data_IF_236208534440
#
_entry.id   IF_236208534440
#
_cell.length_a   1.000
_cell.length_b   1.000
_cell.length_c   1.000
_cell.angle_alpha   90.00
_cell.angle_beta   90.00
_cell.angle_gamma   90.00
#
_symmetry.space_group_name_H-M   'P 1'
#
loop_
_entity.id
_entity.type
_entity.pdbx_description
1 polymer ?
#
# COMPACT_ATOMS: atom_id res chain seq x y z
N UNK A 1 -5.00 -7.60 -10.13
CA UNK A 1 -6.05 -7.71 -9.06
C UNK A 1 -5.23 -8.03 -7.76
N UNK A 2 -5.73 -7.72 -6.81
CA UNK A 2 -5.10 -8.20 -5.34
C UNK A 2 -6.21 -8.59 -4.37
N UNK A 3 -6.31 -9.45 -3.38
CA UNK A 3 -7.09 -9.70 -2.59
C UNK A 3 -6.80 -9.05 -1.15
N UNK A 4 -5.73 -8.15 -1.13
CA UNK A 4 -5.87 -7.36 0.30
C UNK A 4 -5.43 -7.67 1.38
N UNK A 5 -4.38 -9.27 1.45
CA UNK A 5 -3.57 -9.86 2.01
C UNK A 5 -2.54 -9.74 1.72
N UNK A 6 -1.78 -9.06 2.50
CA UNK A 6 -0.07 -9.05 2.74
C UNK A 6 0.70 -9.89 3.11
N UNK A 7 1.64 -10.42 2.12
CA UNK A 7 2.25 -11.44 2.26
C UNK A 7 3.69 -11.07 2.65
N UNK A 8 4.34 -10.21 2.95
CA UNK A 8 5.38 -9.80 3.32
C UNK A 8 5.44 -8.84 3.82
N UNK A 9 6.11 -8.06 4.73
CA UNK A 9 6.98 -6.74 5.17
C UNK A 9 8.19 -6.46 4.46
N UNK A 10 8.28 -5.58 3.26
CA UNK A 10 9.49 -5.44 2.37
C UNK A 10 10.01 -3.81 2.83
N UNK A 11 11.24 -3.57 2.36
CA UNK A 11 11.66 -2.55 2.49
C UNK A 11 12.18 -2.00 1.52
N UNK A 12 12.39 -0.21 1.24
CA UNK A 12 12.58 0.57 0.37
C UNK A 12 14.14 0.52 0.21
N UNK A 13 15.23 0.18 -0.70
CA UNK A 13 16.27 0.02 -0.75
C UNK A 13 17.05 0.91 -1.50
N UNK A 14 16.19 1.52 -2.77
CA UNK A 14 16.93 2.60 -3.34
C UNK A 14 15.65 3.66 -3.55
N UNK A 15 16.19 4.67 -4.06
CA UNK A 15 15.11 5.61 -4.46
C UNK A 15 16.04 6.72 -5.49
N UNK A 16 15.58 6.58 -7.17
CA UNK A 16 16.34 7.04 -7.88
C UNK A 16 15.17 8.39 -8.35
N UNK A 17 15.13 9.70 -8.63
CA UNK A 17 14.10 10.75 -9.10
C UNK A 17 14.31 10.45 -10.88
N UNK A 18 13.68 10.46 -11.53
CA UNK A 18 13.26 10.62 -13.25
C UNK A 18 12.19 11.76 -13.27
N UNK A 19 12.63 12.75 -13.52
CA UNK A 19 11.68 13.89 -13.43
C UNK A 19 10.65 13.89 -12.73
N UNK A 20 9.51 13.65 -13.38
CA UNK A 20 8.47 13.44 -12.91
C UNK A 20 8.28 12.56 -12.07
N UNK A 21 8.61 11.59 -12.22
CA UNK A 21 8.58 9.89 -11.67
C UNK A 21 10.24 9.99 -10.40
N UNK A 22 9.89 8.41 -9.88
CA UNK A 22 10.90 7.92 -9.30
C UNK A 22 11.05 6.56 -9.95
N UNK A 23 11.71 5.96 -9.69
CA UNK A 23 12.70 4.38 -9.47
C UNK A 23 12.75 4.23 -8.18
N UNK A 24 11.88 3.08 -7.67
CA UNK A 24 12.22 2.68 -6.29
C UNK A 24 12.66 1.56 -6.34
N UNK A 25 13.72 1.06 -6.00
CA UNK A 25 14.21 -0.07 -5.58
C UNK A 25 13.61 -0.88 -4.30
N UNK A 26 12.96 -1.91 -4.20
CA UNK A 26 12.09 -2.51 -2.72
C UNK A 26 12.30 -3.55 -3.12
N UNK A 27 13.26 -4.45 -1.52
CA UNK A 27 13.15 -5.26 -1.09
C UNK A 27 12.33 -6.21 -0.47
N UNK A 28 11.81 -7.60 -1.23
CA UNK A 28 10.92 -8.59 -0.90
C UNK A 28 11.10 -9.74 -1.35
N UNK A 29 11.91 -10.65 -1.02
CA UNK A 29 12.31 -11.88 -1.22
C UNK A 29 10.91 -12.82 -1.55
N UNK A 30 9.80 -12.89 -0.82
CA UNK A 30 9.08 -13.75 -1.20
C UNK A 30 8.30 -13.29 -2.23
N UNK A 31 7.37 -11.89 -2.66
CA UNK A 31 7.22 -11.31 -3.83
C UNK A 31 8.27 -11.47 -5.53
N UNK A 32 8.86 -11.25 -4.89
CA UNK A 32 10.30 -11.52 -6.19
C UNK A 32 10.30 -13.16 -6.42
N UNK A 33 9.93 -14.17 -5.48
CA UNK A 33 10.52 -15.45 -5.87
C UNK A 33 9.45 -16.10 -7.04
N UNK A 34 8.78 -15.34 -7.62
CA UNK A 34 8.01 -15.39 -8.98
C UNK A 34 8.27 -14.75 -9.90
N UNK A 35 8.71 -13.27 -9.71
CA UNK A 35 8.22 -12.14 -10.37
C UNK A 35 9.04 -12.11 -11.59
N UNK A 36 8.57 -11.66 -12.73
CA UNK A 36 9.02 -11.17 -13.77
C UNK A 36 9.00 -9.87 -14.16
N UNK A 37 9.60 -9.50 -15.45
CA UNK A 37 9.66 -7.84 -16.06
C UNK A 37 7.91 -7.66 -16.19
N UNK A 38 7.21 -6.86 -16.31
CA UNK A 38 6.16 -6.68 -16.35
C UNK A 38 4.62 -7.29 -15.34
N UNK A 39 5.32 -8.23 -14.43
CA UNK A 39 4.30 -8.20 -13.50
C UNK A 39 3.96 -7.44 -12.38
N UNK A 40 2.89 -7.57 -11.77
CA UNK A 40 2.60 -6.29 -10.99
C UNK A 40 2.83 -7.15 -9.44
N UNK A 41 2.88 -6.06 -8.66
CA UNK A 41 3.24 -5.89 -6.97
C UNK A 41 2.55 -4.77 -6.65
N UNK A 42 1.62 -5.47 -5.52
CA UNK A 42 1.31 -3.81 -4.88
C UNK A 42 1.97 -3.59 -3.72
N UNK A 43 2.50 -2.17 -3.75
CA UNK A 43 3.42 -1.73 -2.71
C UNK A 43 2.52 -1.10 -1.78
N UNK A 44 2.32 -1.13 -0.51
CA UNK A 44 1.34 -0.57 0.34
C UNK A 44 -0.29 -0.26 -0.16
N UNK A 45 -0.58 -1.09 -1.10
CA UNK A 45 -1.67 -1.33 -1.96
C UNK A 45 -1.70 -0.37 -3.02
N UNK A 46 -0.55 0.13 -3.53
CA UNK A 46 -0.63 0.89 -4.83
C UNK A 46 -0.18 -0.84 -5.75
N UNK A 47 -0.54 -0.72 -6.92
CA UNK A 47 -0.02 -1.51 -7.67
C UNK A 47 1.07 -0.87 -8.67
N UNK A 48 2.27 -1.43 -8.63
CA UNK A 48 3.45 -1.14 -9.43
C UNK A 48 4.18 -2.36 -10.37
N UNK A 49 3.87 -1.97 -11.62
CA UNK A 49 4.63 -2.86 -12.46
C UNK A 49 6.43 -2.90 -12.28
N UNK A 50 6.49 -4.59 -12.05
CA UNK A 50 8.15 -4.62 -12.06
C UNK A 50 8.58 -4.29 -13.29
N UNK A 51 9.55 -3.47 -13.08
CA UNK A 51 10.63 -3.22 -14.40
C UNK A 51 11.77 -3.97 -14.30
N UNK A 52 12.81 -4.25 -13.72
CA UNK A 52 13.49 -5.09 -12.81
C UNK A 52 13.12 -6.34 -11.88
N UNK A 53 13.96 -7.41 -12.10
CA UNK A 53 14.00 -8.06 -10.36
C UNK A 53 15.69 -8.14 -10.51
N UNK A 54 16.06 -8.20 -9.33
CA UNK A 54 17.96 -7.90 -8.92
C UNK A 54 18.10 -8.78 -7.93
N UNK A 55 19.26 -9.94 -7.81
CA UNK A 55 19.21 -10.17 -6.92
C UNK A 55 19.52 -10.23 -5.54
N UNK A 56 19.04 -10.92 -4.60
CA UNK A 56 18.93 -10.75 -3.44
C UNK A 56 17.39 -10.36 -3.01
N UNK A 57 16.55 -10.83 -3.92
CA UNK A 57 15.30 -10.46 -3.43
C UNK A 57 14.96 -9.08 -3.84
N UNK A 58 15.14 -8.35 -4.65
CA UNK A 58 14.78 -7.02 -5.12
C UNK A 58 14.54 -6.87 -5.94
N UNK A 59 13.04 -5.63 -6.55
CA UNK A 59 12.98 -5.54 -7.65
C UNK A 59 12.76 -3.67 -7.53
N UNK A 60 12.69 -3.45 -9.07
CA UNK A 60 12.34 -1.96 -9.06
C UNK A 60 11.12 -2.02 -9.56
N UNK A 61 10.55 -0.63 -10.00
CA UNK A 61 9.64 -0.49 -10.30
C UNK A 61 9.09 1.25 -10.51
N UNK A 62 8.95 1.71 -11.85
CA UNK A 62 8.74 3.52 -11.85
C UNK A 62 7.53 3.55 -11.32
N UNK A 63 7.54 4.52 -10.46
CA UNK A 63 6.33 5.16 -10.21
C UNK A 63 5.88 6.43 -10.55
N UNK A 64 4.85 6.96 -11.34
CA UNK A 64 4.70 8.15 -11.96
C UNK A 64 4.39 9.34 -10.64
N UNK A 65 4.42 10.83 -11.00
CA UNK A 65 3.91 11.21 -10.02
C UNK A 65 2.88 12.03 -9.15
N UNK A 66 1.91 11.52 -10.50
CA UNK A 66 0.59 11.18 -9.70
C UNK A 66 0.33 10.26 -8.64
N UNK A 67 1.16 9.31 -8.82
CA UNK A 67 0.52 8.13 -7.84
C UNK A 67 1.56 8.51 -6.98
N UNK A 68 2.59 8.99 -6.90
CA UNK A 68 3.15 9.40 -5.57
C UNK A 68 2.56 10.11 -4.47
N UNK A 69 2.22 11.03 -5.61
CA UNK A 69 1.27 12.38 -4.87
C UNK A 69 -0.07 12.19 -4.24
N UNK A 70 -0.63 10.95 -4.93
CA UNK A 70 -2.18 10.64 -4.11
C UNK A 70 -1.98 9.56 -3.21
N UNK A 71 -0.45 9.07 -3.31
CA UNK A 71 -0.69 7.59 -2.16
C UNK A 71 0.24 8.07 -0.93
N UNK A 72 0.13 7.07 0.10
CA UNK A 72 0.93 6.69 0.63
C UNK A 72 2.39 6.84 0.39
N UNK A 73 2.95 6.50 -0.77
CA UNK A 73 4.35 6.30 -1.24
C UNK A 73 5.02 7.50 -1.36
N UNK A 74 4.36 8.71 -0.97
CA UNK A 74 5.03 10.19 -1.20
C UNK A 74 6.23 10.55 -0.08
N UNK A 75 6.16 9.56 1.22
CA UNK A 75 6.59 9.53 2.56
C UNK A 75 7.38 9.16 2.33
N UNK A 76 7.91 7.65 1.37
CA UNK A 76 8.47 6.71 1.69
C UNK A 76 10.13 7.51 1.40
N UNK A 77 11.13 6.79 2.36
CA UNK A 77 12.80 7.21 2.11
C UNK A 77 13.23 5.67 2.35
N UNK A 78 14.60 5.63 1.86
CA UNK A 78 15.10 4.51 2.10
C UNK A 78 14.81 4.22 3.41
N UNK A 79 15.08 2.98 3.68
CA UNK A 79 14.82 2.33 4.97
C UNK A 79 13.22 2.06 5.49
N UNK A 80 12.39 2.67 4.76
CA UNK A 80 11.24 2.75 4.92
C UNK A 80 10.75 0.90 4.53
N UNK A 81 9.95 0.63 5.83
CA UNK A 81 9.14 -1.04 5.92
C UNK A 81 7.44 -0.34 4.43
N UNK A 82 7.60 -1.84 3.93
CA UNK A 82 6.18 -1.50 2.89
C UNK A 82 5.79 -2.70 3.07
N UNK A 83 4.38 -3.05 2.80
CA UNK A 83 3.45 -3.95 2.34
C UNK A 83 3.84 -4.37 0.86
N UNK A 84 3.61 -5.46 1.04
CA UNK A 84 4.30 -6.44 -0.64
C UNK A 84 2.93 -7.49 -0.28
N UNK A 85 2.45 -7.48 -1.89
CA UNK A 85 1.26 -8.84 -2.14
C UNK A 85 1.48 -8.70 -3.79
N UNK A 86 1.67 -10.16 -4.32
CA UNK A 86 1.63 -10.25 -5.72
C UNK A 86 0.22 -10.24 -5.84
N UNK A 87 0.15 -9.73 -7.54
CA UNK A 87 -1.31 -9.96 -8.30
C UNK A 87 -1.73 -11.27 -7.58
N UNK A 88 -3.24 -11.42 -7.99
CA UNK A 88 -3.88 -12.46 -7.78
C UNK A 88 -3.76 -13.30 -9.04
N UNK A 89 -3.48 -14.81 -8.63
CA UNK A 89 -3.76 -15.76 -9.97
C UNK A 89 -5.26 -15.84 -10.01
N UNK A 90 -5.04 -15.78 -11.60
CA UNK A 90 -6.61 -15.72 -12.78
C UNK A 90 -7.64 -17.19 -11.53
N UNK A 91 -6.74 -18.54 -11.13
CA UNK A 91 -7.27 -19.61 -10.82
C UNK A 91 -7.17 -19.88 -9.85
N UNK A 92 -6.54 -18.91 -8.78
CA UNK A 92 -6.22 -18.54 -6.91
C UNK A 92 -7.92 -18.58 -6.63
N UNK A 93 -7.50 -18.92 -5.09
CA UNK A 93 -8.95 -18.52 -3.97
C UNK A 93 -8.63 -16.91 -3.56
N UNK A 94 -9.86 -16.40 -3.67
CA UNK A 94 -9.53 -14.81 -3.68
C UNK A 94 -10.11 -15.19 -1.75
N UNK A 95 -8.87 -14.88 -0.90
CA UNK A 95 -9.06 -15.38 0.55
C UNK A 95 -9.66 -13.87 1.13
N UNK A 96 -9.34 -12.95 0.33
CA UNK A 96 -9.42 -11.64 1.11
C UNK A 96 -11.08 -10.90 0.00
N UNK A 97 -10.96 -9.89 -0.34
CA UNK A 97 -11.87 -8.98 -1.39
C UNK A 97 -10.97 -8.75 -2.65
N UNK A 98 -11.83 -8.11 -3.66
CA UNK A 98 -11.51 -7.32 -4.83
C UNK A 98 -10.63 -6.37 -4.55
N UNK A 99 -9.28 -6.02 -4.78
CA UNK A 99 -8.24 -4.99 -4.78
C UNK A 99 -7.81 -4.58 -5.83
N UNK A 100 -7.93 -3.33 -6.58
CA UNK A 100 -7.56 -3.09 -8.17
C UNK A 100 -6.06 -2.59 -7.94
N UNK A 101 -5.86 -2.29 -6.77
CA UNK A 101 -4.45 -1.32 -6.09
C UNK A 101 -4.30 -0.14 -7.00
N UNK A 102 -5.80 0.65 -7.28
CA UNK A 102 -5.86 2.08 -7.73
C UNK A 102 -5.96 2.78 -6.50
N UNK A 103 -4.91 3.66 -6.00
CA UNK A 103 -5.45 4.33 -4.63
C UNK A 103 -6.34 5.79 -4.59
N UNK A 104 -7.28 6.00 -4.41
CA UNK A 104 -8.24 7.06 -4.74
C UNK A 104 -7.41 8.43 -3.79
N UNK A 105 -6.81 7.89 -2.90
CA UNK A 105 -5.76 9.00 -1.83
C UNK A 105 -5.71 8.77 -0.22
N UNK A 106 -4.98 9.44 0.75
CA UNK A 106 -4.65 8.91 1.46
C UNK A 106 -5.42 9.20 2.93
N UNK A 107 -5.97 8.29 3.98
CA UNK A 107 -6.55 8.48 4.99
C UNK A 107 -5.57 8.76 6.59
N UNK A 108 -5.59 9.90 7.36
CA UNK A 108 -4.88 10.15 8.35
C UNK A 108 -5.50 9.44 9.51
N UNK A 109 -4.74 8.47 10.30
CA UNK A 109 -5.11 7.94 11.49
C UNK A 109 -5.09 8.77 13.11
N UNK A 110 -6.09 9.32 13.19
CA UNK A 110 -6.51 10.06 14.10
C UNK A 110 -6.29 9.88 15.85
N UNK A 111 -6.94 8.54 16.18
CA UNK A 111 -6.57 7.69 16.96
C UNK A 111 -6.07 6.20 17.04
N UNK A 112 -4.70 5.67 17.73
CA UNK A 112 -4.51 4.53 17.11
C UNK A 112 -5.14 4.05 19.11
N UNK A 113 -6.18 2.91 19.27
CA UNK A 113 -6.82 2.50 20.25
C UNK A 113 -6.37 1.53 20.94
N UNK A 114 -4.85 1.54 22.04
CA UNK A 114 -4.55 0.13 22.42
C UNK A 114 -5.23 -1.11 22.35
N UNK A 115 -4.34 -1.88 22.36
CA UNK A 115 -5.02 -3.39 21.84
C UNK A 115 -6.12 -3.71 23.09
N UNK A 116 -7.28 -3.99 22.74
CA UNK A 116 -8.66 -4.38 23.00
C UNK A 116 -8.47 -6.09 22.78
N UNK A 117 -8.06 -7.08 23.92
CA UNK A 117 -8.19 -8.20 23.40
C UNK A 117 -6.99 -8.79 22.38
N UNK A 118 -5.93 -8.14 22.05
CA UNK A 118 -4.83 -8.61 21.29
C UNK A 118 -5.66 -8.01 19.85
N UNK A 119 -6.16 -6.86 19.50
CA UNK A 119 -6.80 -6.83 18.52
C UNK A 119 -6.64 -4.67 18.51
N UNK A 120 -5.96 -4.17 17.79
CA UNK A 120 -5.79 -3.23 17.58
C UNK A 120 -7.03 -2.58 16.49
N UNK A 121 -7.75 -1.45 16.99
CA UNK A 121 -8.51 -0.50 16.35
C UNK A 121 -8.49 0.65 16.03
N UNK A 122 -8.16 0.96 14.96
CA UNK A 122 -8.39 2.57 14.34
C UNK A 122 -9.79 2.67 14.30
N UNK A 123 -9.80 3.90 15.21
CA UNK A 123 -11.39 4.27 15.10
C UNK A 123 -11.75 5.46 14.23
N UNK A 124 -11.18 6.19 14.01
CA UNK A 124 -11.41 7.43 12.92
C UNK A 124 -10.40 7.44 11.82
N UNK A 125 -10.30 7.68 10.79
CA UNK A 125 -9.63 7.81 10.18
C UNK A 125 -10.31 8.71 9.19
N UNK A 126 -9.92 9.90 8.56
CA UNK A 126 -10.26 11.31 7.80
C UNK A 126 -8.96 11.40 6.38
N UNK A 127 -10.25 11.29 5.64
CA UNK A 127 -9.31 12.05 4.35
C UNK A 127 -9.26 13.26 4.20
N UNK A 128 -7.85 13.60 3.69
CA UNK A 128 -7.73 15.14 3.62
C UNK A 128 -8.63 16.06 3.43
N UNK A 129 -9.29 15.52 2.10
CA UNK A 129 -10.66 16.58 1.46
C UNK A 129 -11.74 16.96 2.27
N UNK A 130 -12.00 15.98 3.29
CA UNK A 130 -12.95 16.10 4.05
C UNK A 130 -13.07 17.74 5.13
N UNK A 131 -11.86 18.59 4.53
CA UNK A 131 -11.84 19.61 6.02
C UNK A 131 -12.78 21.04 5.64
N UNK A 132 -13.48 20.73 4.88
CA UNK A 132 -14.17 22.61 4.61
C UNK A 132 -15.65 21.75 4.01
N UNK A 133 -16.71 21.28 5.54
CA UNK A 133 -17.72 21.70 5.59
C UNK A 133 -18.55 21.51 7.25
N UNK A 134 -19.01 22.56 7.32
CA UNK A 134 -20.33 22.36 7.97
C UNK A 134 -19.53 21.57 9.59
N UNK A 135 -19.97 21.88 11.09
CA UNK A 135 -20.28 21.82 12.07
C UNK A 135 -21.28 20.60 12.32
N UNK A 136 -21.07 19.73 12.17
CA UNK A 136 -22.45 18.51 12.67
C UNK A 136 -21.58 17.33 13.54
N UNK A 137 -22.13 16.98 14.51
CA UNK A 137 -21.31 16.11 15.86
C UNK A 137 -21.40 15.21 15.19
N UNK A 138 -20.40 13.90 16.04
CA UNK A 138 -20.25 12.39 15.20
C UNK A 138 -21.49 11.81 15.31
N UNK A 139 -22.13 11.30 14.89
CA UNK A 139 -23.10 9.96 15.27
C UNK A 139 -22.34 8.85 15.88
N UNK A 140 -22.84 8.47 17.39
CA UNK A 140 -22.32 7.33 17.25
C UNK A 140 -22.61 5.71 16.37
N UNK A 141 -22.22 5.54 16.04
CA UNK A 141 -22.80 4.26 15.61
C UNK A 141 -21.98 3.20 16.34
N UNK A 142 -23.23 2.42 17.79
CA UNK A 142 -23.02 1.22 18.10
C UNK A 142 -23.72 -0.10 17.47
N UNK A 143 -22.84 -0.61 16.84
CA UNK A 143 -22.97 -2.03 16.40
C UNK A 143 -23.45 -2.95 17.87
N UNK A 144 -24.93 -3.04 17.31
CA UNK A 144 -26.13 -4.19 18.30
C UNK A 144 -25.50 -5.28 18.08
N UNK A 145 -25.39 -6.20 18.93
CA UNK A 145 -24.88 -8.05 18.47
C UNK A 145 -25.18 -8.81 17.50
#
# INVERSE_FOLDING_TARGET
MFTGIVEELGEVVGMEPLGDCARLTIRGPVVTADAGHGDSIAVNGVCLTVVEVLPGGQFTADVMGETLTRSSLRGLEVGSAVNLERAAAVNGRLGGHIVQGHVDGTGRILAGLLPKAGKWCASSCRPPWTATSSRRAPSRWTASR
#
